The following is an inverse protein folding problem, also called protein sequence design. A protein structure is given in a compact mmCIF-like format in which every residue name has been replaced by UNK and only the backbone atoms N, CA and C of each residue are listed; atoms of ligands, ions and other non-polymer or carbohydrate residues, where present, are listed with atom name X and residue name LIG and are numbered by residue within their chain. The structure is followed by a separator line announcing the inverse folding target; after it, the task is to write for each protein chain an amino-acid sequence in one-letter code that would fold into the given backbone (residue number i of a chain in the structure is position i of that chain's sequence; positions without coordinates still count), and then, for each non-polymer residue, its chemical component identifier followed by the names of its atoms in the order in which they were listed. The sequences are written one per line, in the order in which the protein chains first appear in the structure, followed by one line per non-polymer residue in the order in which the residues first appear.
data_IF_003421477823
#
_entry.id   IF_003421477823
#
_cell.length_a   1.000
_cell.length_b   1.000
_cell.length_c   1.000
_cell.angle_alpha   90.00
_cell.angle_beta   90.00
_cell.angle_gamma   90.00
#
_symmetry.space_group_name_H-M   'P 1'
#
loop_
_entity.id
_entity.type
_entity.pdbx_description
1 polymer ?
#
# COMPACT_ATOMS: atom_id res chain seq x y z
N UNK A 1 -5.09 17.28 -5.15
CA UNK A 1 -3.59 17.22 -4.88
C UNK A 1 -2.36 16.85 -5.47
N UNK A 2 -1.44 17.54 -5.44
CA UNK A 2 -0.24 17.04 -6.12
C UNK A 2 -0.06 15.24 -6.27
N UNK A 3 0.20 14.97 -4.39
CA UNK A 3 0.40 13.78 -4.10
C UNK A 3 -0.45 13.02 -5.36
N UNK A 4 -1.84 12.82 -5.42
CA UNK A 4 -2.81 12.53 -5.71
C UNK A 4 -2.60 12.45 -7.68
N UNK A 5 -2.18 13.70 -7.95
CA UNK A 5 -2.42 13.53 -9.58
C UNK A 5 -1.28 12.89 -9.97
N UNK A 6 0.10 12.80 -8.85
CA UNK A 6 1.47 11.62 -9.36
C UNK A 6 1.00 10.44 -9.03
N UNK A 7 0.09 10.03 -8.15
CA UNK A 7 -0.25 8.54 -8.10
C UNK A 7 -1.21 8.08 -9.30
N UNK A 8 -1.42 8.80 -9.75
CA UNK A 8 -2.43 8.61 -10.78
C UNK A 8 -1.74 8.54 -11.77
N UNK A 9 -0.74 8.89 -12.29
CA UNK A 9 -0.12 9.25 -13.25
C UNK A 9 1.21 7.95 -13.21
N UNK A 10 1.87 7.41 -12.48
CA UNK A 10 2.17 6.27 -12.24
C UNK A 10 0.85 4.75 -12.32
N UNK A 11 0.21 4.88 -11.97
CA UNK A 11 -0.98 4.13 -12.02
C UNK A 11 -1.38 3.66 -13.48
N UNK A 12 -1.50 4.73 -14.41
CA UNK A 12 -2.13 4.54 -15.57
C UNK A 12 -0.56 3.92 -16.49
N UNK A 13 0.66 4.29 -16.03
CA UNK A 13 1.88 3.76 -16.37
C UNK A 13 1.84 2.19 -16.44
N UNK A 14 1.32 1.84 -15.72
CA UNK A 14 0.91 0.38 -15.48
C UNK A 14 2.24 0.04 -13.95
N UNK A 15 2.62 1.06 -13.11
CA UNK A 15 3.42 0.70 -11.81
C UNK A 15 2.55 0.72 -10.84
N UNK A 16 2.97 -0.54 -9.92
CA UNK A 16 2.78 -0.60 -8.41
C UNK A 16 3.33 0.53 -7.95
N UNK A 17 2.79 1.12 -6.85
CA UNK A 17 2.86 2.25 -6.04
C UNK A 17 2.90 1.96 -4.17
N UNK A 18 4.18 2.34 -3.40
CA UNK A 18 4.13 2.30 -2.24
C UNK A 18 3.95 3.75 -1.68
N UNK A 19 3.35 4.54 -0.87
CA UNK A 19 3.44 5.66 -0.21
C UNK A 19 3.21 5.15 1.01
N UNK A 20 4.67 6.17 1.84
CA UNK A 20 4.31 6.31 3.28
C UNK A 20 4.52 7.41 3.69
N UNK A 21 4.11 7.86 4.89
CA UNK A 21 3.51 9.10 5.42
C UNK A 21 4.62 10.13 4.89
N UNK A 22 6.13 10.03 5.04
CA UNK A 22 7.34 10.81 4.35
C UNK A 22 7.78 11.19 2.93
N UNK A 23 7.48 9.40 2.53
CA UNK A 23 8.17 9.36 0.77
C UNK A 23 7.40 8.23 -0.06
N UNK A 24 7.75 8.09 -1.33
CA UNK A 24 7.82 7.02 -1.85
C UNK A 24 8.67 6.42 -1.63
N UNK A 25 8.71 5.15 -2.24
CA UNK A 25 9.74 4.01 -1.43
C UNK A 25 9.70 3.04 -2.76
N UNK A 26 10.68 3.07 -3.40
CA UNK A 26 11.17 1.75 -4.52
C UNK A 26 11.82 0.96 -3.67
N UNK A 27 10.77 -0.59 -4.07
CA UNK A 27 11.26 -1.55 -3.43
C UNK A 27 11.95 -2.61 -4.57
N UNK A 28 13.60 -3.31 -3.86
CA UNK A 28 13.93 -3.99 -5.03
C UNK A 28 13.21 -5.57 -5.12
N UNK A 29 13.21 -6.47 -6.23
CA UNK A 29 12.17 -7.32 -6.56
C UNK A 29 12.08 -8.10 -5.54
N UNK A 30 12.73 -8.62 -4.88
CA UNK A 30 12.12 -9.38 -3.46
C UNK A 30 11.18 -8.93 -2.68
N UNK A 31 10.40 -8.16 -3.08
CA UNK A 31 9.06 -7.85 -2.74
C UNK A 31 7.64 -8.66 -3.48
N UNK A 32 8.42 -9.27 -4.77
CA UNK A 32 7.49 -9.66 -5.53
C UNK A 32 6.71 -10.87 -4.96
N UNK A 33 7.82 -11.41 -4.14
CA UNK A 33 7.12 -12.64 -3.43
C UNK A 33 6.42 -13.12 -2.55
N UNK A 34 5.59 -12.19 -1.99
CA UNK A 34 4.58 -11.69 -0.96
C UNK A 34 3.56 -10.53 -1.98
N UNK A 35 3.46 -10.29 -2.66
CA UNK A 35 2.26 -9.17 -3.24
C UNK A 35 2.07 -8.80 -4.70
N UNK A 36 2.54 -9.80 -5.51
CA UNK A 36 2.48 -10.25 -6.68
C UNK A 36 1.78 -11.37 -7.60
N UNK A 37 1.01 -11.88 -8.36
CA UNK A 37 0.49 -13.28 -9.33
C UNK A 37 1.49 -13.14 -10.42
N UNK A 38 1.91 -11.56 -11.12
CA UNK A 38 2.40 -11.30 -11.92
C UNK A 38 3.41 -12.59 -12.85
N UNK A 39 4.29 -13.28 -11.51
CA UNK A 39 5.27 -13.98 -12.16
C UNK A 39 4.50 -15.52 -11.85
N UNK A 40 4.01 -16.23 -12.60
CA UNK A 40 3.38 -18.09 -11.91
C UNK A 40 4.63 -18.51 -11.73
N UNK A 41 5.75 -18.13 -12.06
CA UNK A 41 6.35 -19.30 -12.01
C UNK A 41 7.35 -19.17 -10.26
N UNK A 42 7.24 -17.98 -9.95
CA UNK A 42 7.29 -17.95 -8.84
C UNK A 42 6.03 -16.94 -8.05
N UNK A 43 5.34 -17.94 -8.15
CA UNK A 43 3.86 -17.75 -7.43
C UNK A 43 4.51 -16.97 -5.74
N UNK A 44 3.28 -16.03 -4.82
CA UNK A 44 3.16 -15.66 -3.68
C UNK A 44 3.79 -16.96 -2.96
N UNK A 45 4.12 -16.14 -1.67
CA UNK A 45 4.31 -17.18 -0.57
C UNK A 45 2.51 -17.57 0.14
N UNK A 46 2.46 -19.40 0.55
CA UNK A 46 1.32 -19.56 0.98
C UNK A 46 0.41 -18.42 1.35
N UNK A 47 1.34 -17.96 2.42
CA UNK A 47 0.54 -16.62 3.52
C UNK A 47 0.21 -15.51 3.30
N UNK A 48 0.87 -15.25 1.84
CA UNK A 48 0.46 -13.79 1.56
C UNK A 48 -0.38 -13.93 -0.10
N UNK A 49 -0.96 -15.03 -0.63
CA UNK A 49 -1.28 -15.30 -1.63
C UNK A 49 -2.71 -14.88 -1.66
N UNK A 50 -3.41 -14.18 -0.38
CA UNK A 50 -5.04 -13.31 -0.51
C UNK A 50 -4.33 -11.73 -0.45
N UNK A 51 -2.95 -11.61 0.08
CA UNK A 51 -2.58 -9.91 0.04
C UNK A 51 -1.98 -9.54 -1.57
N UNK A 52 -1.34 -10.83 -2.38
CA UNK A 52 -1.34 -10.27 -3.38
C UNK A 52 -2.45 -10.56 -4.29
N UNK A 53 -3.34 -10.77 -4.10
CA UNK A 53 -4.75 -10.52 -4.79
C UNK A 53 -5.40 -8.77 -4.86
N UNK A 54 -5.22 -8.38 -3.51
CA UNK A 54 -5.56 -7.00 -3.57
C UNK A 54 -5.20 -5.95 -4.01
N UNK A 55 -5.86 -5.02 -4.77
CA UNK A 55 -6.08 -4.12 -5.43
C UNK A 55 -5.44 -2.91 -4.54
N UNK A 56 -5.76 -2.74 -3.03
CA UNK A 56 -5.22 -1.73 -1.86
C UNK A 56 -4.33 -2.37 -0.87
N UNK A 57 -3.63 -1.77 -0.36
CA UNK A 57 -3.24 -2.64 1.44
C UNK A 57 -2.81 -1.12 1.88
N UNK A 58 -3.02 -1.45 3.05
CA UNK A 58 -3.18 0.13 3.87
C UNK A 58 -2.48 -0.84 5.55
N UNK A 59 -1.44 -0.21 5.82
CA UNK A 59 -1.06 -0.35 6.90
C UNK A 59 -1.29 0.68 7.88
N UNK A 60 -2.07 0.41 8.79
CA UNK A 60 -1.75 1.82 10.15
C UNK A 60 -0.66 1.19 10.84
N UNK A 61 0.45 1.98 11.14
CA UNK A 61 0.88 1.66 12.45
C UNK A 61 0.93 3.31 13.99
N UNK A 62 0.92 2.52 15.27
CA UNK A 62 0.42 2.75 16.03
C UNK A 62 1.47 3.07 16.83
N UNK A 63 2.82 3.79 16.71
CA UNK A 63 3.79 3.46 17.72
C UNK A 63 3.72 4.04 18.86
N UNK A 64 3.55 3.61 19.70
CA UNK A 64 2.98 4.33 21.56
C UNK A 64 4.14 3.46 22.47
N UNK A 65 5.03 3.59 22.58
CA UNK A 65 5.77 2.57 22.83
C UNK A 65 5.51 2.34 24.54
N UNK A 66 5.42 3.83 25.46
CA UNK A 66 4.40 4.52 27.05
C UNK A 66 3.07 3.73 27.08
N UNK A 67 2.18 3.69 25.83
CA UNK A 67 0.86 3.23 26.07
C UNK A 67 0.84 1.88 25.35
N UNK A 68 1.43 1.72 24.85
CA UNK A 68 1.45 -0.18 24.43
C UNK A 68 1.72 -0.81 25.15
N UNK A 69 2.92 -0.34 26.46
CA UNK A 69 3.04 -0.92 27.70
C UNK A 69 1.83 -0.98 28.86
N UNK A 70 0.72 -0.27 28.77
CA UNK A 70 -0.46 0.12 29.29
C UNK A 70 -1.57 0.02 28.87
N UNK A 71 -1.78 -0.98 27.81
CA UNK A 71 -2.94 -1.07 26.88
C UNK A 71 -3.99 -0.08 26.92
N UNK A 72 -3.55 1.20 26.52
CA UNK A 72 -4.36 2.18 25.99
C UNK A 72 -5.36 2.30 24.32
N UNK A 73 -6.40 2.66 24.85
CA UNK A 73 -7.54 2.57 23.48
C UNK A 73 -7.13 3.84 22.54
N UNK A 74 -6.34 4.83 22.81
CA UNK A 74 -6.59 6.04 22.11
C UNK A 74 -5.44 6.95 21.39
N UNK A 75 -4.94 6.53 20.21
CA UNK A 75 -3.70 7.15 20.11
C UNK A 75 -4.19 7.63 18.56
N UNK A 76 -3.10 8.73 18.09
CA UNK A 76 -3.41 9.39 16.76
C UNK A 76 -2.61 8.52 16.16
N UNK A 77 -3.65 7.45 15.11
CA UNK A 77 -3.45 6.77 13.78
C UNK A 77 -2.55 7.90 12.95
N UNK A 78 -1.16 7.41 13.10
CA UNK A 78 -0.26 7.06 11.87
C UNK A 78 -0.39 5.74 10.63
N UNK A 79 -0.89 6.76 9.66
CA UNK A 79 -1.19 5.89 8.00
C UNK A 79 0.49 5.57 8.06
N UNK A 80 0.81 4.20 8.60
CA UNK A 80 2.12 3.94 7.68
C UNK A 80 2.40 3.72 6.36
N UNK A 81 1.39 2.58 5.77
CA UNK A 81 2.08 2.93 4.45
C UNK A 81 0.52 2.49 3.12
N UNK A 82 0.63 3.01 2.13
CA UNK A 82 -0.34 2.81 1.47
C UNK A 82 0.15 2.27 -0.02
N UNK A 83 0.16 1.15 -0.10
CA UNK A 83 0.38 0.04 -1.61
C UNK A 83 -1.01 0.09 -2.69
N UNK A 84 -1.01 0.49 -3.48
CA UNK A 84 -1.57 0.36 -4.56
C UNK A 84 -1.08 -0.59 -6.05
N UNK A 85 -2.03 -1.32 -6.39
CA UNK A 85 -1.06 -2.51 -7.11
C UNK A 85 -2.02 -1.50 -8.44
N UNK A 86 -1.18 -1.68 -9.73
CA UNK A 86 -1.57 -0.97 -10.90
C UNK A 86 -2.62 -2.00 -11.22
N UNK A 87 -4.23 -1.09 -11.70
CA UNK A 87 -5.31 -2.00 -11.86
C UNK A 87 -6.14 -1.07 -11.55
N UNK A 88 -7.88 -1.41 -12.06
CA UNK A 88 -8.81 -0.97 -12.27
C UNK A 88 -9.08 0.07 -10.57
N UNK A 89 -9.08 -1.46 -9.68
CA UNK A 89 -9.27 -1.04 -8.16
C UNK A 89 -8.59 0.00 -7.92
N UNK A 90 -7.41 0.00 -7.78
CA UNK A 90 -6.43 1.30 -7.65
C UNK A 90 -6.84 2.58 -8.08
N UNK A 91 -7.32 2.39 -9.65
CA UNK A 91 -7.09 3.48 -10.49
C UNK A 91 -9.11 4.25 -9.85
N UNK A 92 -10.14 3.29 -9.66
CA UNK A 92 -11.32 4.02 -9.12
C UNK A 92 -10.89 4.80 -7.53
N UNK A 93 -9.91 4.21 -6.80
CA UNK A 93 -9.98 4.67 -5.56
C UNK A 93 -9.16 5.96 -5.50
N UNK A 94 -8.17 5.73 -6.54
CA UNK A 94 -7.59 7.24 -7.02
C UNK A 94 -8.47 8.32 -7.35
N UNK A 95 -9.26 8.08 -7.93
CA UNK A 95 -10.07 8.95 -8.92
C UNK A 95 -11.05 9.39 -7.61
N UNK A 96 -11.22 8.84 -7.05
CA UNK A 96 -12.32 9.11 -5.90
C UNK A 96 -12.20 9.87 -4.86
N UNK A 97 -10.62 9.79 -4.66
CA UNK A 97 -10.08 10.59 -3.43
C UNK A 97 -9.40 11.65 -3.90
N UNK A 98 -9.69 11.90 -5.30
CA UNK A 98 -9.18 13.42 -6.32
C UNK A 98 -10.35 13.94 -6.10
N UNK A 99 -11.60 13.98 -6.13
CA UNK A 99 -13.06 14.21 -6.17
C UNK A 99 -13.08 14.57 -4.80
N UNK A 100 -12.70 14.00 -3.58
CA UNK A 100 -13.17 14.34 -1.83
C UNK A 100 -11.99 15.72 -1.82
#
# INVERSE_FOLDING_TARGET
LVKVAFLWELLISGLDVLISDLDVVWLNDGWKRWMTWREPAQPPVPEASLMALADLLVTTDELNTERDTQGGRAAELNTGVVYFRAGPGARAMVQMWRES
#
